data_IF_535759297240
#
_entry.id   IF_535759297240
#
_cell.length_a   1.000
_cell.length_b   1.000
_cell.length_c   1.000
_cell.angle_alpha   90.00
_cell.angle_beta   90.00
_cell.angle_gamma   90.00
#
_symmetry.space_group_name_H-M   'P 1'
#
loop_
_entity.id
_entity.type
_entity.pdbx_description
1 polymer ?
#
# COMPACT_ATOMS: atom_id res chain seq x y z
N UNK A 1 21.82 -0.30 -27.30
CA UNK A 1 20.92 -1.16 -26.21
C UNK A 1 19.38 -1.18 -26.32
N UNK A 2 18.91 -2.44 -26.19
CA UNK A 2 16.97 -2.35 -26.99
C UNK A 2 16.59 -1.94 -25.62
N UNK A 3 16.16 -0.92 -25.50
CA UNK A 3 14.83 -0.38 -24.17
C UNK A 3 13.87 -1.83 -23.96
N UNK A 4 13.59 -2.63 -22.78
CA UNK A 4 13.15 -3.59 -22.39
C UNK A 4 11.32 -2.92 -22.22
N UNK A 5 10.70 -3.32 -22.90
CA UNK A 5 9.11 -3.01 -22.66
C UNK A 5 8.44 -4.11 -21.75
N UNK A 6 7.50 -3.12 -21.36
CA UNK A 6 6.17 -4.16 -20.47
C UNK A 6 5.61 -5.48 -21.43
N UNK A 7 5.40 -5.14 -22.90
CA UNK A 7 5.27 -5.96 -24.02
C UNK A 7 5.78 -7.44 -23.51
N UNK A 8 7.71 -7.00 -23.70
CA UNK A 8 8.60 -8.08 -23.55
C UNK A 8 8.17 -9.32 -22.68
N UNK A 9 7.79 -8.03 -21.25
CA UNK A 9 7.81 -9.28 -20.07
C UNK A 9 6.21 -9.66 -20.29
N UNK A 10 5.26 -9.67 -20.24
CA UNK A 10 4.52 -10.08 -20.80
C UNK A 10 4.30 -11.16 -21.90
N UNK A 11 5.04 -11.48 -22.93
CA UNK A 11 5.42 -12.37 -23.53
C UNK A 11 5.89 -13.35 -23.05
N UNK A 12 7.02 -13.38 -22.01
CA UNK A 12 8.09 -13.75 -21.43
C UNK A 12 7.17 -14.83 -20.35
N UNK A 13 5.89 -14.17 -19.53
CA UNK A 13 5.01 -15.23 -18.83
C UNK A 13 4.22 -15.53 -19.96
N UNK A 14 4.18 -15.98 -21.10
CA UNK A 14 3.00 -16.38 -22.47
C UNK A 14 1.81 -15.61 -22.17
N UNK A 15 1.75 -14.32 -22.09
CA UNK A 15 0.15 -13.31 -22.00
C UNK A 15 0.66 -12.60 -23.56
N UNK A 16 -0.21 -12.77 -24.67
CA UNK A 16 -0.04 -11.95 -25.83
C UNK A 16 -0.76 -10.49 -24.99
N UNK A 17 0.24 -9.64 -25.51
CA UNK A 17 0.15 -8.33 -25.07
C UNK A 17 -1.09 -7.27 -26.23
N UNK A 18 -1.71 -8.43 -26.95
CA UNK A 18 -2.93 -7.99 -27.87
C UNK A 18 -4.14 -7.97 -26.82
N UNK A 19 -3.93 -9.32 -25.76
CA UNK A 19 -5.26 -9.55 -25.42
C UNK A 19 -4.70 -8.51 -24.03
N UNK A 20 -4.34 -7.84 -23.58
CA UNK A 20 -4.12 -7.41 -22.34
C UNK A 20 -4.24 -5.77 -22.38
N UNK A 21 -4.98 -5.29 -21.24
CA UNK A 21 -5.39 -3.64 -20.90
C UNK A 21 -4.29 -3.77 -19.82
N UNK A 22 -3.73 -2.20 -20.00
CA UNK A 22 -2.60 -1.51 -19.37
C UNK A 22 -3.86 -0.52 -18.34
N UNK A 23 -3.73 -0.55 -16.85
CA UNK A 23 -4.94 0.28 -16.07
C UNK A 23 -3.82 0.84 -15.23
N UNK A 24 -3.87 2.31 -15.10
CA UNK A 24 -2.98 3.05 -14.55
C UNK A 24 -4.16 4.20 -13.49
N UNK A 25 -4.05 3.65 -12.23
CA UNK A 25 -4.88 4.63 -11.14
C UNK A 25 -4.07 5.43 -10.85
N UNK A 26 -4.20 7.18 -10.57
CA UNK A 26 -3.49 7.92 -10.07
C UNK A 26 -4.28 7.97 -8.93
N UNK A 27 -3.21 7.82 -7.44
CA UNK A 27 -3.29 8.56 -6.32
C UNK A 27 -3.45 9.91 -5.93
N UNK A 28 -3.71 10.88 -7.12
CA UNK A 28 -3.94 12.59 -7.17
C UNK A 28 -5.59 12.49 -7.55
N UNK A 29 -6.05 10.84 -7.50
CA UNK A 29 -7.71 11.06 -7.92
C UNK A 29 -8.23 10.98 -6.57
N UNK A 30 -9.04 11.93 -6.34
CA UNK A 30 -9.62 11.34 -4.80
C UNK A 30 -10.78 10.30 -4.35
N UNK A 31 -11.35 9.91 -5.52
CA UNK A 31 -12.16 8.72 -5.15
C UNK A 31 -10.98 7.59 -5.47
N UNK A 32 -10.35 7.46 -6.05
CA UNK A 32 -9.79 6.19 -6.04
C UNK A 32 -8.62 6.53 -4.86
N UNK A 33 -7.64 7.37 -4.31
CA UNK A 33 -7.33 7.75 -3.52
C UNK A 33 -8.04 6.52 -1.74
N UNK A 34 -9.57 7.02 -2.18
CA UNK A 34 -10.35 6.41 -1.02
C UNK A 34 -10.32 5.08 -0.42
N UNK A 35 -10.22 4.48 -1.97
CA UNK A 35 -10.39 3.66 -2.18
C UNK A 35 -9.19 2.70 -1.83
N UNK A 36 -7.75 3.59 -2.36
CA UNK A 36 -6.22 3.35 -2.37
C UNK A 36 -5.97 2.63 -0.38
N UNK A 37 -6.72 3.74 0.19
CA UNK A 37 -6.17 4.11 1.65
C UNK A 37 -6.87 2.63 2.21
N UNK A 38 -8.29 2.15 1.44
CA UNK A 38 -8.96 0.97 2.35
C UNK A 38 -8.74 -0.45 1.86
N UNK A 39 -7.32 -0.44 0.84
CA UNK A 39 -6.94 -1.02 0.31
C UNK A 39 -8.07 -2.13 -0.85
N UNK A 40 -8.73 -1.47 -1.14
CA UNK A 40 -10.19 -1.40 -2.00
C UNK A 40 -9.98 -1.49 -3.86
N UNK A 41 -8.52 -1.33 -3.92
CA UNK A 41 -7.73 -1.40 -5.25
C UNK A 41 -8.71 -2.01 -6.49
N UNK A 42 -9.00 -3.59 -6.31
CA UNK A 42 -9.41 -4.36 -7.19
C UNK A 42 -11.14 -3.97 -7.50
N UNK A 43 -11.68 -3.98 -5.83
CA UNK A 43 -13.22 -3.30 -6.26
C UNK A 43 -13.50 -1.69 -6.70
N UNK A 44 -12.29 -1.33 -6.73
CA UNK A 44 -12.38 0.71 -7.64
C UNK A 44 -12.28 -0.46 -9.50
N UNK A 45 -11.26 -0.90 -9.35
CA UNK A 45 -10.79 -1.38 -10.97
C UNK A 45 -11.76 -1.92 -11.95
N UNK A 46 -12.98 -3.13 -10.95
CA UNK A 46 -14.32 -4.18 -11.06
C UNK A 46 -14.62 -3.09 -11.77
N UNK A 47 -15.36 -1.36 -11.19
CA UNK A 47 -16.66 -0.75 -11.84
C UNK A 47 -15.59 -0.14 -13.20
N UNK A 48 -16.39 -0.42 -14.25
CA UNK A 48 -15.87 0.21 -15.72
C UNK A 48 -17.15 0.16 -16.96
N UNK A 49 -16.69 0.61 -17.81
CA UNK A 49 -18.17 0.85 -18.78
C UNK A 49 -18.50 -0.84 -19.33
N UNK A 50 -19.52 -0.55 -19.72
CA UNK A 50 -20.06 -2.25 -20.23
C UNK A 50 -18.67 -3.22 -21.36
N UNK A 51 -18.59 -1.72 -21.98
CA UNK A 51 -17.54 -2.38 -23.56
C UNK A 51 -16.04 -2.51 -22.77
N UNK A 52 -15.35 -1.89 -21.49
CA UNK A 52 -14.49 -1.53 -21.19
C UNK A 52 -13.76 -2.63 -21.59
N UNK A 53 -13.99 -4.46 -21.45
CA UNK A 53 -13.00 -5.17 -21.38
C UNK A 53 -13.11 -6.02 -22.86
N UNK A 54 -13.86 -4.74 -23.84
CA UNK A 54 -13.77 -6.11 -25.13
C UNK A 54 -12.68 -6.23 -25.63
N UNK A 55 -12.15 -7.31 -26.23
CA UNK A 55 -10.85 -7.89 -26.62
C UNK A 55 -9.96 -7.73 -26.15
N UNK A 56 -9.97 -7.87 -24.79
CA UNK A 56 -9.06 -7.91 -23.32
C UNK A 56 -9.15 -9.48 -22.81
N UNK A 57 -8.75 -10.09 -22.49
CA UNK A 57 -8.60 -11.14 -21.66
C UNK A 57 -8.06 -10.65 -20.24
N UNK A 58 -7.31 -9.91 -20.44
CA UNK A 58 -6.50 -9.52 -19.04
C UNK A 58 -6.45 -8.19 -19.00
N UNK A 59 -6.45 -7.48 -17.63
CA UNK A 59 -5.63 -6.18 -16.81
C UNK A 59 -4.43 -6.37 -15.89
N UNK A 60 -3.93 -5.84 -16.57
CA UNK A 60 -2.60 -5.43 -15.93
C UNK A 60 -2.72 -4.31 -15.16
N UNK A 61 -3.06 -3.65 -13.79
CA UNK A 61 -3.03 -2.33 -13.09
C UNK A 61 -1.68 -2.19 -12.53
N UNK A 62 -1.84 -0.85 -12.49
CA UNK A 62 -0.62 0.16 -12.04
C UNK A 62 -1.15 1.24 -11.56
N UNK A 63 -0.32 1.81 -10.45
CA UNK A 63 -0.42 2.72 -9.96
C UNK A 63 0.46 4.17 -9.65
N UNK A 64 0.20 5.12 -10.05
CA UNK A 64 0.84 6.10 -10.55
C UNK A 64 1.93 6.29 -8.89
N UNK A 65 3.15 6.56 -9.55
CA UNK A 65 4.61 6.41 -8.66
C UNK A 65 4.46 8.05 -8.29
N UNK A 66 5.62 8.33 -9.37
CA UNK A 66 6.35 9.98 -9.32
C UNK A 66 6.02 10.59 -11.05
N UNK A 67 5.23 11.77 -11.46
CA UNK A 67 4.81 12.01 -12.32
C UNK A 67 4.43 11.16 -13.45
N UNK A 68 5.33 10.45 -14.34
CA UNK A 68 5.42 9.80 -15.52
C UNK A 68 5.18 8.56 -15.59
N UNK A 69 5.79 8.00 -14.14
CA UNK A 69 6.14 6.66 -13.90
C UNK A 69 4.83 5.98 -13.24
N UNK A 70 4.97 4.96 -13.31
CA UNK A 70 3.70 3.82 -12.78
C UNK A 70 4.12 2.38 -12.38
N UNK A 71 3.71 2.20 -10.89
CA UNK A 71 4.27 0.98 -10.59
C UNK A 71 3.35 -0.58 -10.58
N UNK A 72 3.56 -1.24 -11.13
CA UNK A 72 2.87 -2.29 -11.29
C UNK A 72 2.35 -2.91 -10.32
N UNK A 73 1.01 -3.13 -9.97
CA UNK A 73 0.22 -3.50 -8.96
C UNK A 73 -0.42 -5.08 -8.88
N UNK A 74 -1.13 -5.44 -9.69
CA UNK A 74 -1.28 -6.35 -10.10
C UNK A 74 -1.84 -6.89 -11.19
N UNK A 75 -1.80 -8.33 -12.15
CA UNK A 75 -2.33 -8.99 -13.37
C UNK A 75 -3.89 -9.57 -12.94
N UNK A 76 -4.63 -9.31 -13.21
CA UNK A 76 -5.83 -9.94 -13.32
C UNK A 76 -6.55 -10.22 -14.86
N UNK A 77 -6.80 -11.83 -14.70
CA UNK A 77 -8.27 -12.44 -15.97
C UNK A 77 -9.95 -11.78 -15.58
N UNK A 78 -9.82 -11.47 -16.84
CA UNK A 78 -11.14 -11.32 -16.40
C UNK A 78 -12.44 -11.67 -17.47
N UNK A 79 -13.27 -12.27 -16.73
CA UNK A 79 -14.30 -12.89 -17.05
C UNK A 79 -15.57 -12.39 -16.83
N UNK A 80 -16.42 -11.18 -17.70
CA UNK A 80 -17.27 -11.39 -17.93
C UNK A 80 -18.01 -10.01 -16.45
N UNK A 81 -19.04 -9.89 -16.03
CA UNK A 81 -19.48 -9.12 -15.12
C UNK A 81 -20.87 -9.08 -14.49
N UNK A 82 -21.33 -8.34 -13.67
CA UNK A 82 -22.86 -7.83 -13.54
C UNK A 82 -22.96 -6.21 -13.14
N UNK A 83 -24.47 -5.80 -13.32
CA UNK A 83 -24.93 -4.72 -13.24
C UNK A 83 -23.91 -4.19 -11.81
N UNK A 84 -23.51 -2.60 -11.65
CA UNK A 84 -23.10 -2.15 -10.75
C UNK A 84 -24.37 -1.63 -10.06
N UNK A 85 -25.14 -2.59 -9.31
CA UNK A 85 -26.28 -2.10 -7.88
C UNK A 85 -25.63 -1.84 -6.63
N UNK A 86 -26.26 -1.35 -6.04
CA UNK A 86 -26.27 -1.37 -4.02
C UNK A 86 -26.26 -3.04 -3.57
N UNK A 87 -26.79 -3.97 -4.62
CA UNK A 87 -26.30 -5.22 -3.99
C UNK A 87 -25.34 -5.83 -3.92
N UNK A 88 -24.89 -5.39 -5.83
CA UNK A 88 -23.46 -5.89 -5.50
C UNK A 88 -22.35 -4.95 -5.25
N UNK A 89 -22.59 -4.39 -4.48
CA UNK A 89 -21.41 -3.27 -3.63
C UNK A 89 -20.68 -3.82 -3.00
N UNK A 90 -19.47 -3.99 -2.74
CA UNK A 90 -18.67 -4.32 -1.25
C UNK A 90 -19.16 -3.70 -0.18
N UNK A 91 -18.88 -4.54 0.92
CA UNK A 91 -18.72 -3.89 2.08
C UNK A 91 -17.53 -3.16 2.63
N UNK A 92 -18.12 -2.14 3.10
CA UNK A 92 -17.25 -1.01 3.08
C UNK A 92 -16.50 -0.09 2.11
N UNK A 93 -16.93 -0.41 0.97
CA UNK A 93 -16.45 0.32 -0.29
C UNK A 93 -16.98 1.74 0.02
N UNK A 94 -15.71 2.88 -0.04
CA UNK A 94 -16.01 4.11 0.34
C UNK A 94 -16.52 5.39 -0.38
N UNK A 95 -17.14 5.18 -1.82
CA UNK A 95 -17.51 5.95 -2.39
C UNK A 95 -18.73 5.68 -2.68
N UNK A 96 -20.22 6.61 -2.18
CA UNK A 96 -21.35 6.41 -1.65
C UNK A 96 -22.20 6.41 -2.74
N UNK A 97 -21.94 7.70 -3.99
CA UNK A 97 -21.99 7.71 -5.17
C UNK A 97 -21.74 6.48 -6.10
N UNK A 98 -21.38 5.43 -6.16
CA UNK A 98 -21.08 4.30 -6.72
C UNK A 98 -22.07 3.04 -7.08
N UNK A 99 -22.44 1.88 -7.69
CA UNK A 99 -23.26 0.96 -7.79
C UNK A 99 -24.53 1.66 -7.75
N UNK A 100 -24.97 2.56 -9.10
CA UNK A 100 -26.25 3.10 -9.40
C UNK A 100 -26.88 2.60 -10.75
N UNK A 101 -26.46 1.32 -11.27
CA UNK A 101 -26.90 0.77 -11.99
C UNK A 101 -26.86 0.80 -13.63
N UNK A 102 -25.03 1.73 -13.70
CA UNK A 102 -24.91 2.89 -14.83
C UNK A 102 -23.56 2.16 -15.19
N UNK A 103 -22.71 0.91 -14.59
CA UNK A 103 -21.83 0.16 -15.18
C UNK A 103 -21.18 -1.31 -15.11
N UNK A 104 -20.48 -1.67 -15.49
CA UNK A 104 -20.35 -2.92 -14.71
C UNK A 104 -19.16 -3.15 -13.75
N UNK A 105 -19.46 -4.34 -13.18
CA UNK A 105 -19.03 -4.59 -12.09
C UNK A 105 -18.17 -5.97 -12.18
N UNK A 106 -17.32 -6.06 -13.01
CA UNK A 106 -16.37 -6.82 -13.47
C UNK A 106 -15.94 -7.87 -12.03
N UNK A 107 -16.22 -9.33 -13.10
CA UNK A 107 -15.08 -10.43 -12.31
C UNK A 107 -13.82 -10.39 -12.50
N UNK A 108 -13.04 -10.05 -11.46
CA UNK A 108 -11.28 -10.56 -11.91
C UNK A 108 -11.12 -11.17 -11.05
N UNK A 109 -10.15 -12.38 -11.77
CA UNK A 109 -9.47 -13.56 -11.20
C UNK A 109 -7.93 -12.80 -10.69
N UNK A 110 -7.43 -12.70 -10.08
CA UNK A 110 -5.57 -12.19 -9.47
C UNK A 110 -4.93 -13.55 -9.96
N UNK A 111 -3.96 -13.45 -11.06
CA UNK A 111 -2.98 -14.60 -11.47
C UNK A 111 -1.85 -14.63 -10.80
N UNK A 112 -1.08 -14.97 -10.66
CA UNK A 112 0.30 -15.05 -10.07
C UNK A 112 1.50 -14.89 -11.22
N UNK A 113 1.12 -14.97 -12.37
CA UNK A 113 2.33 -14.97 -13.67
C UNK A 113 3.14 -14.03 -13.46
N UNK A 114 2.57 -12.69 -13.15
CA UNK A 114 3.80 -11.61 -12.61
C UNK A 114 3.87 -11.33 -11.53
N UNK A 115 3.51 -11.93 -10.51
CA UNK A 115 3.26 -12.04 -9.29
C UNK A 115 5.23 -11.14 -8.38
N UNK A 116 5.74 -11.56 -9.00
CA UNK A 116 7.48 -11.33 -8.88
C UNK A 116 7.37 -9.87 -9.64
N UNK A 117 6.81 -9.38 -9.87
CA UNK A 117 6.95 -7.89 -10.53
C UNK A 117 5.44 -6.88 -9.78
N UNK A 118 4.94 -7.16 -8.68
CA UNK A 118 4.19 -6.77 -7.68
C UNK A 118 4.64 -5.45 -6.84
N UNK A 119 4.46 -4.42 -6.95
CA UNK A 119 5.27 -3.60 -6.10
C UNK A 119 6.79 -3.30 -6.33
N UNK A 120 6.99 -3.98 -7.24
CA UNK A 120 8.64 -3.51 -7.77
C UNK A 120 8.69 -3.15 -9.25
N UNK A 121 8.16 -3.30 -10.35
CA UNK A 121 8.40 -3.17 -11.98
C UNK A 121 7.72 -1.72 -11.81
N UNK A 122 8.76 -0.74 -12.38
CA UNK A 122 7.83 0.71 -12.88
C UNK A 122 8.29 0.87 -14.28
N UNK A 123 7.21 1.38 -14.86
CA UNK A 123 7.53 1.79 -16.50
C UNK A 123 7.18 3.01 -16.50
N UNK A 124 7.29 3.66 -17.31
CA UNK A 124 7.30 5.03 -17.68
C UNK A 124 5.58 4.63 -18.26
N UNK A 125 4.64 5.63 -18.05
CA UNK A 125 3.75 5.62 -18.43
C UNK A 125 3.51 6.66 -19.86
N UNK A 126 3.97 7.87 -19.73
CA UNK A 126 4.24 8.50 -21.27
C UNK A 126 3.35 10.16 -20.07
N UNK A 127 3.45 11.17 -20.96
CA UNK A 127 3.17 12.48 -20.40
C UNK A 127 1.53 12.26 -20.67
N UNK A 128 0.76 11.88 -21.21
CA UNK A 128 -0.91 11.63 -21.18
C UNK A 128 -1.19 11.19 -19.77
N UNK A 129 -1.83 12.10 -18.54
CA UNK A 129 -2.85 11.80 -17.76
C UNK A 129 -3.94 11.45 -18.13
N UNK A 130 -4.45 11.54 -18.98
CA UNK A 130 -6.15 11.38 -19.83
C UNK A 130 -5.77 9.97 -20.96
N UNK A 131 -5.08 9.32 -20.46
CA UNK A 131 -5.06 8.09 -21.25
C UNK A 131 -4.59 6.78 -20.30
N UNK A 132 -5.29 7.19 -19.32
CA UNK A 132 -5.12 5.77 -18.24
C UNK A 132 -5.52 4.65 -18.44
N UNK A 133 -6.41 4.06 -19.63
CA UNK A 133 -6.43 2.70 -19.98
C UNK A 133 -5.85 2.73 -21.16
N UNK A 134 -5.07 1.94 -21.04
CA UNK A 134 -4.39 1.86 -22.73
C UNK A 134 -4.12 -0.14 -23.39
N UNK A 135 -3.62 0.04 -24.56
CA UNK A 135 -3.35 -1.39 -24.77
C UNK A 135 -2.03 -1.88 -24.51
N UNK A 136 -1.53 -3.44 -24.01
CA UNK A 136 -0.48 -3.93 -23.67
C UNK A 136 0.59 -4.10 -25.01
N UNK A 137 0.26 -3.74 -26.24
CA UNK A 137 0.88 -3.80 -26.92
C UNK A 137 1.60 -2.31 -27.44
N UNK A 138 1.20 -0.74 -26.34
CA UNK A 138 1.61 -0.10 -26.48
C UNK A 138 3.18 -0.22 -25.52
N UNK A 139 4.63 0.38 -26.17
CA UNK A 139 5.63 0.68 -26.12
C UNK A 139 5.04 1.34 -23.89
N UNK A 140 5.83 0.64 -23.13
CA UNK A 140 6.13 0.86 -22.32
C UNK A 140 7.64 0.48 -21.39
N UNK A 141 8.11 1.72 -21.55
CA UNK A 141 9.63 1.26 -20.92
C UNK A 141 9.86 0.79 -20.04
N UNK A 142 10.52 -0.16 -19.31
CA UNK A 142 10.51 -0.06 -17.72
C UNK A 142 11.73 0.25 -17.43
N UNK A 143 11.77 1.24 -16.27
CA UNK A 143 12.20 2.11 -15.55
C UNK A 143 13.27 1.24 -14.71
N UNK A 144 12.78 0.71 -14.11
CA UNK A 144 13.36 -0.06 -12.75
C UNK A 144 12.20 -1.13 -12.17
N UNK A 145 13.07 -2.13 -11.90
CA UNK A 145 12.70 -3.54 -10.85
C UNK A 145 13.04 -3.02 -9.50
N UNK A 146 12.63 -2.76 -8.83
CA UNK A 146 13.17 -2.63 -7.65
C UNK A 146 13.32 -3.73 -6.66
N UNK A 147 14.46 -4.23 -5.60
CA UNK A 147 14.23 -5.35 -4.83
C UNK A 147 13.09 -5.16 -3.87
N UNK A 148 12.75 -6.05 -3.48
CA UNK A 148 11.84 -6.26 -2.30
C UNK A 148 12.89 -5.69 -1.23
N UNK A 149 11.96 -5.06 -0.07
CA UNK A 149 12.62 -5.10 1.25
C UNK A 149 13.00 -6.27 2.13
N UNK A 150 14.58 -6.89 2.45
CA UNK A 150 14.40 -8.15 2.71
C UNK A 150 14.57 -7.65 4.32
N UNK A 151 13.83 -8.70 5.42
CA UNK A 151 14.19 -8.11 6.45
C UNK A 151 15.82 -8.61 6.74
N UNK A 152 16.40 -7.42 7.39
CA UNK A 152 17.71 -7.51 7.45
C UNK A 152 18.37 -7.22 9.54
N UNK A 153 17.19 -7.47 9.76
CA UNK A 153 17.38 -7.39 11.39
C UNK A 153 16.63 -6.07 11.83
N UNK A 154 16.31 -6.69 13.05
CA UNK A 154 15.80 -5.08 14.10
C UNK A 154 16.28 -4.05 14.24
N UNK A 155 17.45 -4.00 14.22
CA UNK A 155 18.15 -2.48 13.82
C UNK A 155 18.63 -1.83 13.04
N UNK A 156 18.27 -2.78 12.22
CA UNK A 156 17.92 -1.44 10.78
C UNK A 156 16.47 -1.94 9.73
N UNK A 157 15.55 -1.70 10.94
CA UNK A 157 14.34 -2.21 10.40
C UNK A 157 14.03 -0.14 10.48
N UNK A 158 14.12 0.16 9.10
CA UNK A 158 13.28 1.53 9.07
C UNK A 158 12.84 1.26 7.87
N UNK A 159 11.30 1.46 8.42
CA UNK A 159 10.68 1.57 7.09
C UNK A 159 9.80 2.89 7.03
N UNK A 160 9.47 3.42 5.38
CA UNK A 160 8.24 4.59 5.18
C UNK A 160 7.58 4.00 5.62
N UNK A 161 6.16 4.62 5.28
CA UNK A 161 4.45 4.29 5.37
C UNK A 161 3.87 3.81 4.66
N UNK A 162 4.79 3.59 3.07
CA UNK A 162 4.58 2.89 1.93
C UNK A 162 5.11 1.50 2.31
N UNK A 163 6.33 1.48 2.45
CA UNK A 163 7.34 -0.24 2.24
C UNK A 163 6.67 -0.94 3.70
N UNK A 164 5.90 -0.18 4.97
CA UNK A 164 4.97 -0.61 5.49
C UNK A 164 3.60 -1.71 5.71
N UNK A 165 3.63 -0.76 4.79
CA UNK A 165 2.29 -0.74 4.07
C UNK A 165 1.82 -2.46 2.91
N UNK A 166 2.80 -2.09 2.21
CA UNK A 166 3.56 -2.98 1.42
C UNK A 166 3.65 -4.20 2.42
N UNK A 167 4.08 -4.70 3.20
CA UNK A 167 4.85 -5.45 4.15
C UNK A 167 3.82 -6.01 4.62
N UNK A 168 2.62 -5.70 5.25
CA UNK A 168 1.17 -5.45 6.13
C UNK A 168 0.59 -6.48 4.88
N UNK A 169 0.35 -5.99 3.67
CA UNK A 169 -0.70 -6.47 2.93
C UNK A 169 0.05 -7.27 2.02
N UNK A 170 1.29 -8.00 2.04
CA UNK A 170 1.02 -9.24 1.21
C UNK A 170 2.22 -10.05 2.11
N UNK A 171 1.56 -10.96 3.43
CA UNK A 171 2.08 -11.88 3.99
C UNK A 171 3.01 -12.42 3.06
N UNK A 172 2.61 -13.43 2.05
CA UNK A 172 3.54 -14.08 1.17
C UNK A 172 4.92 -13.64 1.03
N UNK A 173 4.82 -12.50 0.13
CA UNK A 173 5.84 -11.65 -0.18
C UNK A 173 7.10 -11.08 0.75
N UNK A 174 6.92 -10.85 2.08
CA UNK A 174 7.15 -10.59 3.36
C UNK A 174 7.24 -11.46 4.61
N UNK A 175 7.16 -13.18 4.46
CA UNK A 175 7.14 -13.49 5.14
C UNK A 175 8.08 -13.17 6.48
N UNK A 176 9.38 -13.11 6.30
CA UNK A 176 10.15 -12.94 7.15
C UNK A 176 10.22 -11.74 7.75
N UNK A 177 9.90 -10.15 7.14
CA UNK A 177 9.25 -9.39 7.83
C UNK A 177 7.67 -9.94 9.18
N UNK A 178 7.02 -10.82 8.41
CA UNK A 178 5.73 -11.07 8.98
C UNK A 178 6.15 -11.66 10.22
N UNK A 179 7.33 -12.89 10.02
CA UNK A 179 7.36 -13.96 11.05
C UNK A 179 7.89 -13.06 12.40
N UNK A 180 9.39 -12.04 12.20
CA UNK A 180 10.18 -11.43 12.69
C UNK A 180 9.47 -10.84 13.52
N UNK A 181 8.97 -9.33 12.92
CA UNK A 181 7.75 -8.39 13.83
C UNK A 181 6.44 -8.91 14.61
N UNK A 182 5.81 -10.30 13.96
CA UNK A 182 4.95 -10.77 15.59
C UNK A 182 5.38 -11.43 16.24
N UNK A 183 6.62 -12.20 16.55
CA UNK A 183 7.50 -12.63 17.17
C UNK A 183 8.19 -12.04 18.43
N UNK A 184 7.92 -10.20 18.41
CA UNK A 184 8.53 -9.46 19.52
C UNK A 184 7.95 -8.56 20.27
N UNK A 185 7.78 -8.14 21.26
CA UNK A 185 7.27 -6.77 21.55
C UNK A 185 8.94 -5.52 21.66
N UNK A 186 8.12 -4.71 21.37
CA UNK A 186 9.20 -3.65 21.21
C UNK A 186 8.23 -2.10 21.62
N UNK A 187 9.46 -1.25 22.10
CA UNK A 187 9.68 0.50 21.93
C UNK A 187 9.75 0.40 20.31
N UNK A 188 8.98 1.34 19.41
CA UNK A 188 9.15 1.93 18.47
C UNK A 188 9.17 3.50 18.15
N UNK A 189 9.52 3.82 17.17
CA UNK A 189 9.65 5.20 16.90
C UNK A 189 8.76 5.41 15.81
N UNK A 190 7.80 6.35 15.62
CA UNK A 190 7.28 7.04 13.92
C UNK A 190 7.85 9.12 13.97
N UNK A 191 8.33 8.89 13.10
CA UNK A 191 8.89 9.95 12.61
C UNK A 191 8.57 10.69 11.72
N UNK A 192 7.48 11.92 11.90
CA UNK A 192 7.05 12.43 10.23
C UNK A 192 8.33 13.24 9.83
N UNK A 193 8.72 12.76 9.01
CA UNK A 193 9.95 13.63 7.68
C UNK A 193 9.87 14.68 7.50
N UNK A 194 8.52 15.23 7.70
CA UNK A 194 8.36 16.62 6.83
C UNK A 194 8.42 17.85 7.70
N UNK A 195 8.32 17.48 9.11
CA UNK A 195 8.87 18.38 10.26
C UNK A 195 9.57 17.92 11.36
N UNK A 196 9.87 16.99 11.72
CA UNK A 196 10.81 16.19 12.28
C UNK A 196 10.44 15.69 13.67
N UNK A 197 9.00 15.81 13.93
CA UNK A 197 7.88 15.59 14.73
C UNK A 197 7.92 13.82 15.32
N UNK A 198 8.68 13.44 16.27
CA UNK A 198 8.21 12.29 16.83
C UNK A 198 7.35 11.84 17.32
N UNK A 199 6.95 10.26 17.43
CA UNK A 199 6.04 9.36 18.38
C UNK A 199 6.93 8.11 18.81
N UNK A 200 6.77 8.09 20.08
CA UNK A 200 7.33 7.06 20.60
C UNK A 200 6.06 5.98 21.18
N UNK A 201 5.96 4.71 20.95
CA UNK A 201 5.21 3.75 20.93
C UNK A 201 5.49 2.53 21.46
N UNK A 202 5.06 1.60 22.03
CA UNK A 202 4.97 0.30 22.49
C UNK A 202 4.33 -0.85 22.52
N UNK A 203 4.96 -2.15 21.90
CA UNK A 203 3.98 -3.04 21.23
C UNK A 203 4.17 -4.05 21.93
N UNK A 204 3.54 -4.90 22.37
CA UNK A 204 3.38 -6.14 23.29
C UNK A 204 2.30 -6.98 23.35
N UNK A 205 1.78 -7.88 23.35
CA UNK A 205 0.91 -9.19 23.16
C UNK A 205 0.68 -9.93 22.09
N UNK A 206 -0.27 -10.67 21.92
CA UNK A 206 -0.58 -12.01 21.11
C UNK A 206 0.09 -11.30 19.10
N UNK A 207 -0.15 -10.28 19.07
CA UNK A 207 -0.03 -9.82 17.80
C UNK A 207 1.58 -9.15 17.31
N UNK A 208 2.38 -8.76 18.59
CA UNK A 208 3.64 -8.25 18.53
C UNK A 208 3.48 -6.90 17.76
N UNK A 209 4.92 -6.69 17.65
CA UNK A 209 5.57 -5.60 16.63
C UNK A 209 4.18 -5.51 15.44
N UNK A 210 4.31 -6.14 15.04
CA UNK A 210 3.44 -6.43 13.55
C UNK A 210 1.67 -6.14 13.78
N UNK A 211 1.24 -6.51 14.75
CA UNK A 211 -0.52 -6.26 15.04
C UNK A 211 -0.47 -4.83 15.52
N UNK A 212 0.38 -3.93 16.17
CA UNK A 212 0.69 -2.52 16.28
C UNK A 212 0.70 -2.24 15.54
N UNK A 213 1.30 -2.39 14.04
CA UNK A 213 1.83 -1.81 12.88
C UNK A 213 1.29 -1.89 12.09
N UNK A 214 0.07 -3.33 12.18
CA UNK A 214 -0.90 -3.61 11.38
C UNK A 214 -1.68 -2.05 11.71
N UNK A 215 -2.12 -1.91 12.79
CA UNK A 215 -3.39 -0.99 13.15
C UNK A 215 -2.87 0.57 12.87
N UNK A 216 -1.69 0.81 12.48
CA UNK A 216 -1.47 2.16 11.49
C UNK A 216 -1.68 2.33 10.24
N UNK A 217 -1.55 1.20 9.64
CA UNK A 217 -1.68 0.89 8.18
C UNK A 217 -3.34 1.28 8.26
N UNK A 218 -3.74 0.31 9.07
CA UNK A 218 -5.48 0.53 8.60
C UNK A 218 -6.08 1.98 9.17
N UNK A 219 -5.42 2.74 10.05
CA UNK A 219 -6.33 3.83 10.43
C UNK A 219 -5.61 4.98 10.00
N UNK A 220 -4.18 4.88 9.93
CA UNK A 220 -3.24 5.70 9.17
C UNK A 220 -3.04 6.61 10.81
N UNK A 221 -3.33 5.94 11.91
CA UNK A 221 -3.28 6.90 13.50
C UNK A 221 -2.74 6.60 14.28
N UNK A 222 -3.18 5.18 14.07
CA UNK A 222 -2.64 4.25 15.24
C UNK A 222 -3.77 4.41 16.56
N UNK A 223 -4.38 5.29 16.75
CA UNK A 223 -5.50 5.87 17.76
C UNK A 223 -4.62 7.07 18.89
N UNK A 224 -3.54 7.29 18.15
CA UNK A 224 -3.05 8.55 18.55
C UNK A 224 -3.74 9.69 18.80
N UNK A 225 -4.06 10.31 19.58
CA UNK A 225 -4.86 11.88 19.80
C UNK A 225 -4.20 12.29 18.65
N UNK A 226 -3.10 13.13 19.21
CA UNK A 226 -2.19 14.55 17.91
C UNK A 226 -2.08 14.15 16.80
N UNK A 227 -1.66 12.41 16.15
CA UNK A 227 -1.59 12.06 14.62
C UNK A 227 -3.50 12.29 13.94
N UNK A 228 -4.37 12.26 14.78
CA UNK A 228 -5.94 12.12 14.41
C UNK A 228 -6.24 13.80 14.06
N UNK A 229 -5.58 14.70 15.20
CA UNK A 229 -5.42 15.79 14.90
C UNK A 229 -4.73 16.68 13.78
N UNK A 230 -3.77 15.84 13.55
CA UNK A 230 -3.01 15.98 12.39
C UNK A 230 -3.22 15.44 11.24
N UNK A 231 -3.77 14.48 11.01
CA UNK A 231 -4.68 14.00 9.97
C UNK A 231 -5.69 15.00 9.65
N UNK A 232 -6.60 15.09 10.36
CA UNK A 232 -7.69 16.18 10.28
C UNK A 232 -6.82 17.28 9.30
N UNK A 233 -6.33 18.44 9.26
CA UNK A 233 -5.48 19.55 9.02
C UNK A 233 -4.69 19.03 8.04
N UNK A 234 -4.08 17.82 7.71
CA UNK A 234 -3.24 17.26 6.18
C UNK A 234 -3.41 16.31 6.61
N UNK A 235 -4.67 15.49 5.67
CA UNK A 235 -5.64 14.05 5.37
C UNK A 235 -4.28 13.42 5.18
N UNK A 236 -2.91 14.12 3.67
CA UNK A 236 -2.04 13.08 3.22
C UNK A 236 -0.75 12.79 4.18
N UNK A 237 -1.14 13.08 5.41
CA UNK A 237 0.79 13.40 6.24
C UNK A 237 1.37 11.98 6.35
N UNK A 238 0.22 10.94 6.33
CA UNK A 238 0.49 9.70 6.84
C UNK A 238 2.11 9.34 5.69
N UNK A 239 1.72 9.93 4.91
CA UNK A 239 2.72 9.19 3.99
C UNK A 239 4.14 9.51 4.10
N UNK A 240 4.30 10.40 4.93
CA UNK A 240 5.79 11.37 5.14
C UNK A 240 6.13 10.07 6.68
N UNK A 241 5.30 9.73 7.23
CA UNK A 241 6.03 8.91 8.63
C UNK A 241 6.70 7.82 7.89
N UNK A 242 7.85 7.56 8.91
CA UNK A 242 8.68 6.50 9.03
C UNK A 242 8.88 5.78 10.12
N UNK A 243 8.53 4.70 10.56
CA UNK A 243 8.89 3.69 11.36
C UNK A 243 9.97 2.65 11.88
N UNK A 244 10.58 3.27 12.98
CA UNK A 244 11.77 2.33 13.52
C UNK A 244 11.41 1.79 14.40
N UNK A 245 12.59 0.85 15.12
CA UNK A 245 12.86 -0.09 16.40
C UNK A 245 13.64 0.90 17.21
N UNK A 246 13.16 1.14 18.47
CA UNK A 246 14.15 1.58 19.42
C UNK A 246 14.87 0.72 20.40
N UNK A 247 13.90 -0.34 20.87
CA UNK A 247 14.14 -1.18 21.42
C UNK A 247 13.49 -2.58 21.53
N UNK A 248 14.10 -3.68 21.41
CA UNK A 248 13.46 -4.85 21.93
C UNK A 248 13.17 -5.20 23.35
N UNK A 249 11.67 -5.63 23.57
CA UNK A 249 11.61 -6.02 24.75
C UNK A 249 11.57 -7.62 24.91
N UNK A 250 11.70 -8.04 25.91
CA UNK A 250 11.24 -9.89 26.09
C UNK A 250 9.89 -10.17 26.32
N UNK A 251 10.21 -11.25 25.92
CA UNK A 251 8.28 -11.83 25.79
C UNK A 251 7.74 -11.81 27.03
N UNK A 252 8.11 -11.84 28.04
CA UNK A 252 7.86 -12.34 29.44
C UNK A 252 7.82 -10.85 30.23
N UNK A 253 8.14 -9.68 29.73
CA UNK A 253 7.77 -8.46 29.94
C UNK A 253 6.46 -8.44 30.45
N UNK A 254 6.45 -7.74 31.58
CA UNK A 254 4.50 -7.15 31.81
C UNK A 254 4.81 -5.98 31.32
N UNK A 255 3.01 -5.67 31.37
CA UNK A 255 2.85 -4.22 31.09
C UNK A 255 3.31 -2.79 31.44
N UNK A 256 4.00 -2.70 32.89
CA UNK A 256 4.47 -1.46 33.62
C UNK A 256 5.83 -1.81 33.24
N UNK A 257 6.55 -2.77 33.12
CA UNK A 257 7.98 -2.79 32.37
C UNK A 257 7.94 -2.18 30.96
N UNK A 258 7.01 -2.33 30.12
CA UNK A 258 6.43 -1.61 28.57
C UNK A 258 6.42 -0.41 28.69
N UNK A 259 5.41 -0.22 29.88
CA UNK A 259 5.18 1.58 29.95
C UNK A 259 6.68 2.56 30.60
N UNK A 260 6.86 1.70 31.25
CA UNK A 260 8.15 2.50 31.79
C UNK A 260 9.45 2.95 31.03
N UNK A 261 9.65 1.69 30.17
CA UNK A 261 10.69 1.67 28.88
C UNK A 261 10.18 2.80 28.10
N UNK A 262 8.87 2.44 27.80
CA UNK A 262 8.08 3.08 26.41
C UNK A 262 8.53 5.13 27.26
N UNK A 263 7.94 5.48 28.11
CA UNK A 263 8.06 6.08 29.29
C UNK A 263 9.56 6.96 28.95
N UNK A 264 10.67 6.19 29.48
CA UNK A 264 12.02 6.61 29.56
C UNK A 264 12.51 7.08 28.07
N UNK A 265 12.30 6.57 26.57
CA UNK A 265 12.38 6.90 26.24
C UNK A 265 11.60 8.13 25.01
N UNK A 266 10.49 8.54 25.05
CA UNK A 266 9.68 9.35 25.30
C UNK A 266 10.37 10.98 25.92
N UNK A 267 10.93 10.63 27.10
CA UNK A 267 11.89 11.68 27.54
C UNK A 267 12.51 11.87 27.09
N UNK A 268 14.09 10.60 26.69
CA UNK A 268 15.15 10.43 25.97
C UNK A 268 15.14 11.85 24.76
N UNK A 269 13.87 11.35 23.63
CA UNK A 269 13.40 11.97 22.07
C UNK A 269 12.87 13.13 22.55
N UNK A 270 12.31 13.45 23.60
CA UNK A 270 11.41 14.98 23.86
C UNK A 270 10.18 15.00 23.21
N UNK A 271 9.37 13.26 23.07
CA UNK A 271 8.36 13.33 21.65
C UNK A 271 6.85 13.43 22.73
N UNK A 272 6.71 14.63 23.68
CA UNK A 272 5.76 15.01 24.21
C UNK A 272 5.68 16.34 23.49
N UNK A 273 3.97 16.89 23.37
CA UNK A 273 3.81 17.84 22.90
C UNK A 273 4.89 19.11 23.69
N UNK A 274 4.96 20.12 23.50
CA UNK A 274 4.66 20.25 21.86
C UNK A 274 5.36 20.31 20.62
N UNK A 275 6.63 19.54 21.59
CA UNK A 275 8.03 19.11 20.58
C UNK A 275 7.53 17.65 19.90
N UNK A 276 6.48 16.53 20.19
CA UNK A 276 6.56 15.81 19.36
C UNK A 276 5.48 15.68 19.05
N UNK A 277 4.68 14.66 19.21
CA UNK A 277 3.19 13.63 19.01
C UNK A 277 2.87 12.89 19.95
N UNK A 278 3.65 12.52 21.18
CA UNK A 278 3.09 12.09 22.45
C UNK A 278 2.14 13.27 23.24
N UNK A 279 1.06 12.88 23.57
CA UNK A 279 0.09 13.22 24.00
C UNK A 279 0.99 13.28 25.53
N UNK A 280 0.59 14.17 26.39
CA UNK A 280 0.81 13.68 27.96
C UNK A 280 -0.38 12.87 28.41
#
# INVERSE_FOLDING_TARGET
>A
MAILNFSDVLKNVGLDPKRVKLIRHSLGDKAFKKCYDKNMVEEYTRVQSETFSNGYDYWCVFISDKSTTAKFFACYKVSGGVIDTQDTKPKGFPLEDWFQGQRMFYNLERIDLLKEYEGRLLIEWGKSALAWAQKGTNEKPIVAIRDKKIFSGYENAILTYEELREIVQDPTAYESWHTALSSINAVYLIVDRKNGRKYVGSAYGKGGLLGRWTHYVKSLHGDNKLMKELLCDYPDRYTHFQFSILQLLPKAVTPDEVIQTETLWKEKLLTYEPLGMNAN
#
